data_IF_146602884875
#
_entry.id   IF_146602884875
#
_cell.length_a   1.000
_cell.length_b   1.000
_cell.length_c   1.000
_cell.angle_alpha   90.00
_cell.angle_beta   90.00
_cell.angle_gamma   90.00
#
_symmetry.space_group_name_H-M   'P 1'
#
loop_
_entity.id
_entity.type
_entity.pdbx_description
1 polymer ?
#
# COMPACT_ATOMS: atom_id res chain seq x y z
N UNK A 1 19.30 9.71 -2.61
CA UNK A 1 18.79 11.25 -2.66
C UNK A 1 19.42 11.73 -1.15
N UNK A 2 20.61 12.83 -0.54
CA UNK A 2 20.85 12.75 0.24
C UNK A 2 19.01 13.56 1.39
N UNK A 3 19.57 13.85 2.78
CA UNK A 3 18.37 14.64 3.26
C UNK A 3 17.81 15.87 2.54
N UNK A 4 19.23 16.68 2.54
CA UNK A 4 19.34 17.99 1.73
C UNK A 4 18.99 18.05 0.63
N UNK A 5 18.84 16.94 -0.60
CA UNK A 5 18.17 17.15 -1.63
C UNK A 5 16.92 17.22 -2.06
N UNK A 6 16.36 16.00 -1.11
CA UNK A 6 14.70 15.76 -0.19
C UNK A 6 14.35 17.44 -0.07
N UNK A 7 14.95 18.08 0.38
CA UNK A 7 14.45 19.40 1.01
C UNK A 7 14.59 20.36 -0.01
N UNK A 8 15.89 20.66 -0.67
CA UNK A 8 15.69 21.61 -1.78
C UNK A 8 14.92 21.19 -2.53
N UNK A 9 14.32 19.98 -3.32
CA UNK A 9 13.17 19.67 -4.15
C UNK A 9 12.02 20.18 -3.51
N UNK A 10 11.74 19.98 -2.23
CA UNK A 10 10.78 20.35 -1.51
C UNK A 10 10.38 21.54 -1.46
N UNK A 11 11.16 22.77 -1.73
CA UNK A 11 11.57 24.10 -1.52
C UNK A 11 11.30 24.18 -2.58
N UNK A 12 11.57 23.68 -3.56
CA UNK A 12 11.42 24.40 -5.00
C UNK A 12 9.45 24.19 -5.63
N UNK A 13 9.59 22.93 -4.84
CA UNK A 13 8.24 22.26 -5.06
C UNK A 13 6.76 23.52 -4.37
N UNK A 14 7.31 23.59 -2.90
CA UNK A 14 5.84 23.80 -1.97
C UNK A 14 6.47 25.72 -1.28
N UNK A 15 7.85 25.79 -1.97
CA UNK A 15 8.27 27.48 -1.09
C UNK A 15 8.69 27.03 0.33
N UNK A 16 10.03 28.02 0.50
CA UNK A 16 10.70 27.94 1.92
C UNK A 16 9.52 27.63 3.05
N UNK A 17 8.78 28.78 3.17
CA UNK A 17 7.91 29.00 4.74
C UNK A 17 7.07 27.46 4.57
N UNK A 18 6.05 27.20 3.95
CA UNK A 18 5.83 25.75 3.76
C UNK A 18 6.87 24.32 4.14
N UNK A 19 7.56 24.39 3.55
CA UNK A 19 9.12 23.64 4.17
C UNK A 19 8.91 23.49 5.15
N UNK A 20 9.53 25.20 6.11
CA UNK A 20 10.36 25.24 7.29
C UNK A 20 8.61 24.75 7.92
N UNK A 21 7.44 25.18 7.89
CA UNK A 21 6.07 24.86 8.68
C UNK A 21 6.18 23.45 8.86
N UNK A 22 6.24 22.50 7.96
CA UNK A 22 6.31 21.07 6.94
C UNK A 22 7.77 20.56 8.09
N UNK A 23 9.06 21.31 8.22
CA UNK A 23 9.88 20.54 9.43
C UNK A 23 9.18 21.16 10.75
N UNK A 24 9.21 22.28 10.98
CA UNK A 24 8.91 22.73 12.01
C UNK A 24 7.59 21.27 12.90
N UNK A 25 6.34 21.35 12.15
CA UNK A 25 5.54 20.55 12.37
C UNK A 25 6.12 18.74 12.76
N UNK A 26 7.19 18.39 11.90
CA UNK A 26 7.45 16.77 11.42
C UNK A 26 8.79 17.38 13.28
N UNK A 27 9.29 18.14 13.30
CA UNK A 27 10.51 18.35 14.51
C UNK A 27 9.65 18.34 15.80
N UNK A 28 8.72 19.14 15.98
CA UNK A 28 7.53 19.71 16.84
C UNK A 28 6.44 19.01 17.48
N UNK A 29 5.75 18.19 16.31
CA UNK A 29 4.85 17.22 16.83
C UNK A 29 5.37 15.50 17.32
N UNK A 30 5.42 15.95 18.23
CA UNK A 30 4.83 15.00 19.26
C UNK A 30 6.09 13.47 19.49
N UNK A 31 7.38 13.64 18.87
CA UNK A 31 7.84 12.56 19.23
C UNK A 31 8.00 12.13 20.61
N UNK A 32 7.93 12.70 21.42
CA UNK A 32 7.23 12.51 22.97
C UNK A 32 6.58 11.96 23.27
N UNK A 33 5.46 12.93 22.48
CA UNK A 33 3.76 12.56 22.41
C UNK A 33 3.25 11.09 21.86
N UNK A 34 3.98 10.92 20.78
CA UNK A 34 3.91 9.68 19.73
C UNK A 34 4.41 8.86 21.03
N UNK A 35 5.68 8.91 21.16
CA UNK A 35 6.10 7.93 21.96
C UNK A 35 5.67 7.36 23.10
N UNK A 36 4.65 8.08 24.10
CA UNK A 36 4.34 8.09 24.83
C UNK A 36 2.94 7.39 24.66
N UNK A 37 2.24 7.84 23.85
CA UNK A 37 0.78 7.16 22.98
C UNK A 37 1.02 5.81 22.94
N UNK A 38 2.40 5.97 22.02
CA UNK A 38 2.56 3.78 21.33
C UNK A 38 3.42 3.43 22.72
N UNK A 39 3.87 3.72 23.67
CA UNK A 39 4.00 3.26 24.73
C UNK A 39 2.95 2.31 25.22
N UNK A 40 1.91 3.40 25.54
CA UNK A 40 0.33 2.96 25.88
C UNK A 40 -0.24 1.74 25.03
N UNK A 41 -0.50 2.35 23.92
CA UNK A 41 -0.95 1.26 22.78
C UNK A 41 -0.50 0.03 23.02
N UNK A 42 1.02 -0.08 23.05
CA UNK A 42 1.84 -1.54 22.75
C UNK A 42 1.32 -2.01 24.34
N UNK A 43 0.89 -1.13 25.58
CA UNK A 43 0.70 -1.88 26.77
C UNK A 43 -0.75 -2.28 26.56
N UNK A 44 -1.56 -1.87 26.48
CA UNK A 44 -3.08 -1.37 26.66
C UNK A 44 -3.50 -2.40 25.37
N UNK A 45 -3.03 -2.92 24.27
CA UNK A 45 -3.54 -3.97 23.22
C UNK A 45 -3.79 -5.32 23.87
N UNK A 46 -3.15 -5.85 24.82
CA UNK A 46 -3.04 -6.65 24.84
C UNK A 46 -4.08 -7.62 26.43
N UNK A 47 -5.25 -8.15 25.96
CA UNK A 47 -5.95 -8.77 27.25
C UNK A 47 -5.73 -10.00 26.56
N UNK A 48 -4.99 -10.48 27.55
CA UNK A 48 -4.97 -12.44 27.64
C UNK A 48 -5.98 -12.99 27.79
N UNK A 49 -7.52 -12.70 28.34
CA UNK A 49 -8.44 -13.22 28.25
C UNK A 49 -8.83 -13.82 27.06
N UNK A 50 -8.90 -13.27 25.77
CA UNK A 50 -8.92 -13.57 24.34
C UNK A 50 -8.31 -14.97 23.95
N UNK A 51 -7.40 -15.27 24.44
CA UNK A 51 -6.13 -16.22 24.73
C UNK A 51 -6.81 -17.55 25.65
N UNK A 52 -7.50 -17.63 26.45
CA UNK A 52 -8.30 -18.28 27.35
C UNK A 52 -9.04 -19.56 26.39
N UNK A 53 -9.51 -19.43 25.43
CA UNK A 53 -10.37 -20.46 24.75
C UNK A 53 -9.48 -20.57 23.78
N UNK A 54 -8.23 -20.16 23.50
CA UNK A 54 -7.97 -20.21 21.93
C UNK A 54 -7.50 -22.09 21.96
N UNK A 55 -7.84 -22.67 20.85
CA UNK A 55 -7.86 -24.06 20.91
C UNK A 55 -6.37 -24.23 20.11
N UNK A 56 -5.64 -24.58 20.50
CA UNK A 56 -3.82 -24.30 20.13
C UNK A 56 -3.43 -25.97 19.23
N UNK A 57 -4.33 -26.49 18.39
CA UNK A 57 -4.19 -27.46 17.80
C UNK A 57 -2.90 -26.93 16.38
N UNK A 58 -3.26 -25.98 16.07
CA UNK A 58 -2.66 -25.62 15.04
C UNK A 58 -1.25 -25.00 15.34
N UNK A 59 -0.34 -25.76 13.98
CA UNK A 59 0.92 -25.86 14.32
C UNK A 59 1.32 -24.50 13.43
N UNK A 60 2.22 -23.34 13.62
CA UNK A 60 2.56 -22.38 13.48
C UNK A 60 4.09 -22.38 13.11
N UNK A 61 5.06 -22.67 12.13
CA UNK A 61 6.33 -23.06 11.54
C UNK A 61 6.89 -21.24 11.09
N UNK A 62 7.46 -20.61 12.18
CA UNK A 62 8.54 -19.50 11.63
C UNK A 62 9.52 -19.58 11.10
N UNK A 63 9.78 -19.19 9.80
CA UNK A 63 10.56 -18.99 9.28
C UNK A 63 11.76 -18.18 9.09
N UNK A 64 12.93 -18.38 9.52
CA UNK A 64 13.77 -17.36 9.76
C UNK A 64 15.35 -17.73 9.12
N UNK A 65 15.54 -17.52 8.09
CA UNK A 65 16.96 -17.38 7.16
C UNK A 65 17.97 -16.35 8.16
N UNK A 66 19.14 -17.38 8.17
CA UNK A 66 20.22 -16.71 9.25
C UNK A 66 21.33 -15.90 8.20
N UNK A 67 21.77 -15.37 8.23
CA UNK A 67 23.04 -14.62 7.37
C UNK A 67 23.82 -13.67 8.12
N UNK A 68 25.02 -14.10 8.92
CA UNK A 68 26.30 -13.21 9.32
C UNK A 68 25.70 -12.11 10.61
N UNK A 69 24.38 -12.31 10.99
CA UNK A 69 23.70 -11.64 12.17
C UNK A 69 24.60 -11.51 13.38
N UNK A 70 24.62 -10.25 13.46
CA UNK A 70 24.95 -9.86 15.18
C UNK A 70 24.21 -10.49 16.41
N UNK A 71 25.27 -10.95 17.02
CA UNK A 71 24.85 -12.07 17.50
C UNK A 71 23.83 -11.18 18.91
N UNK A 72 24.22 -10.40 19.57
CA UNK A 72 22.76 -10.29 20.20
C UNK A 72 21.57 -9.67 19.83
N UNK A 73 21.72 -9.51 18.56
CA UNK A 73 20.43 -8.91 17.93
C UNK A 73 19.92 -10.48 17.45
N UNK A 74 20.47 -11.38 17.30
CA UNK A 74 20.46 -12.82 16.63
C UNK A 74 19.17 -13.72 18.48
N UNK A 75 20.29 -13.48 19.31
CA UNK A 75 19.96 -14.21 20.90
C UNK A 75 18.11 -12.91 20.94
N UNK A 76 18.26 -11.99 20.89
CA UNK A 76 17.37 -11.34 20.82
C UNK A 76 16.03 -11.70 20.12
N UNK A 77 16.07 -11.49 19.05
CA UNK A 77 14.95 -12.38 18.19
C UNK A 77 14.51 -13.85 18.60
N UNK A 78 15.45 -14.58 18.77
CA UNK A 78 14.80 -16.11 19.68
C UNK A 78 14.37 -16.02 20.48
N UNK A 79 15.01 -15.07 21.54
CA UNK A 79 14.49 -15.21 22.79
C UNK A 79 12.51 -14.45 22.69
N UNK A 80 12.51 -13.65 21.66
CA UNK A 80 11.38 -13.16 21.84
C UNK A 80 10.22 -14.06 21.25
N UNK A 81 10.57 -15.39 20.28
CA UNK A 81 9.93 -16.40 20.18
C UNK A 81 10.00 -17.16 21.23
N UNK A 82 10.73 -17.65 21.85
CA UNK A 82 11.09 -18.73 22.92
C UNK A 82 9.90 -18.10 24.34
N UNK A 83 9.97 -17.18 24.43
CA UNK A 83 9.50 -16.42 25.55
C UNK A 83 7.58 -15.91 24.81
N UNK A 84 7.26 -16.29 23.75
CA UNK A 84 5.85 -16.09 23.54
C UNK A 84 4.68 -16.72 23.78
N UNK A 85 3.47 -16.27 24.13
CA UNK A 85 2.48 -16.83 24.54
C UNK A 85 1.48 -17.89 24.00
N UNK A 86 2.27 -18.32 22.53
CA UNK A 86 1.88 -19.31 21.96
C UNK A 86 2.54 -20.74 22.41
N UNK A 87 2.19 -22.02 22.53
CA UNK A 87 3.01 -22.55 22.75
C UNK A 87 3.52 -23.97 21.68
N UNK A 88 2.07 -23.81 20.50
CA UNK A 88 2.18 -25.42 19.56
C UNK A 88 2.83 -23.95 18.11
N UNK A 89 4.50 -23.93 18.59
CA UNK A 89 4.91 -23.13 17.47
C UNK A 89 6.12 -24.46 16.71
N UNK A 90 6.73 -24.13 15.59
CA UNK A 90 8.17 -24.38 15.69
C UNK A 90 8.98 -23.14 14.96
N UNK A 91 10.55 -23.31 14.95
CA UNK A 91 10.98 -22.25 14.85
C UNK A 91 12.38 -22.27 13.73
N UNK A 92 11.86 -22.74 12.20
CA UNK A 92 12.82 -22.94 11.26
C UNK A 92 14.03 -22.01 10.94
N UNK A 93 15.32 -22.68 11.45
CA UNK A 93 16.39 -21.65 11.02
C UNK A 93 16.91 -22.13 9.83
N UNK A 94 17.52 -21.52 8.87
CA UNK A 94 18.67 -21.68 7.76
C UNK A 94 19.48 -20.81 8.04
N UNK A 95 20.77 -21.49 8.39
CA UNK A 95 21.96 -20.75 8.59
C UNK A 95 22.72 -20.80 7.11
N UNK A 96 23.10 -19.47 6.64
CA UNK A 96 23.86 -19.49 5.66
C UNK A 96 24.89 -18.34 6.10
N UNK A 97 25.56 -18.31 6.82
CA UNK A 97 26.25 -17.96 7.23
C UNK A 97 27.80 -17.83 7.15
N UNK A 98 28.62 -17.60 6.50
CA UNK A 98 30.32 -17.87 5.65
C UNK A 98 31.25 -17.82 7.21
N UNK A 99 32.34 -17.63 6.87
CA UNK A 99 33.25 -17.75 7.94
C UNK A 99 33.08 -16.35 8.76
N UNK A 100 32.79 -15.10 8.47
CA UNK A 100 32.31 -13.91 9.06
C UNK A 100 31.39 -14.28 9.91
N UNK A 101 30.11 -15.09 9.69
CA UNK A 101 29.12 -15.06 10.74
C UNK A 101 29.10 -16.25 12.03
N UNK A 102 30.41 -16.97 12.05
CA UNK A 102 30.44 -18.16 12.66
C UNK A 102 30.06 -18.03 14.25
N UNK A 103 29.99 -16.32 14.75
CA UNK A 103 29.47 -16.81 16.55
C UNK A 103 27.46 -16.77 16.09
N UNK A 104 27.25 -16.37 15.22
CA UNK A 104 25.59 -16.27 14.72
C UNK A 104 25.45 -18.13 14.28
N UNK A 105 26.37 -18.85 13.79
CA UNK A 105 26.01 -20.10 13.71
C UNK A 105 26.24 -20.68 14.91
N UNK A 106 27.39 -20.48 15.88
CA UNK A 106 27.41 -21.44 17.85
C UNK A 106 26.13 -20.51 17.89
N UNK A 107 25.64 -19.87 17.92
CA UNK A 107 24.37 -19.37 18.83
C UNK A 107 23.47 -19.88 18.28
N UNK A 108 22.93 -20.66 16.68
CA UNK A 108 21.92 -20.99 16.48
C UNK A 108 21.75 -22.35 17.07
N UNK A 109 22.87 -22.83 16.66
CA UNK A 109 23.38 -24.30 17.50
C UNK A 109 23.43 -24.70 18.91
N UNK A 110 23.58 -24.11 19.45
CA UNK A 110 23.40 -23.59 21.25
C UNK A 110 21.78 -23.35 21.11
N UNK A 111 20.72 -22.76 20.34
CA UNK A 111 19.73 -22.91 20.85
C UNK A 111 19.22 -23.95 20.28
N UNK A 112 19.38 -24.49 19.33
CA UNK A 112 18.50 -25.76 18.85
C UNK A 112 19.61 -26.94 19.48
N UNK A 113 20.30 -26.81 20.79
CA UNK A 113 19.90 -27.50 21.62
C UNK A 113 19.79 -27.89 22.24
N UNK A 114 19.19 -26.36 22.68
CA UNK A 114 18.46 -26.47 24.36
C UNK A 114 17.06 -26.22 24.21
N UNK A 115 16.91 -25.97 22.98
CA UNK A 115 15.00 -25.85 22.93
C UNK A 115 14.72 -26.65 21.43
N UNK A 116 13.75 -27.41 21.75
CA UNK A 116 13.26 -28.84 21.41
C UNK A 116 12.47 -28.37 19.81
N UNK A 117 11.36 -26.77 20.20
CA UNK A 117 11.02 -26.38 18.88
C UNK A 117 11.75 -25.62 18.09
N UNK A 118 13.12 -25.75 18.43
CA UNK A 118 14.13 -24.56 17.24
C UNK A 118 14.66 -25.96 16.73
N UNK A 119 14.21 -25.92 14.86
CA UNK A 119 14.68 -26.90 13.78
C UNK A 119 15.94 -26.20 13.13
N UNK A 120 17.26 -26.07 12.88
CA UNK A 120 18.21 -25.98 12.50
C UNK A 120 18.73 -26.48 11.07
N UNK A 121 19.24 -25.71 10.43
CA UNK A 121 19.57 -26.51 9.29
C UNK A 121 20.79 -25.40 8.74
N UNK A 122 22.33 -25.99 8.62
CA UNK A 122 23.45 -25.37 8.29
C UNK A 122 23.27 -25.36 6.76
N UNK A 123 23.66 -24.23 5.86
CA UNK A 123 24.05 -24.91 4.55
C UNK A 123 25.00 -23.18 3.95
N UNK A 124 24.68 -23.64 2.43
CA UNK A 124 25.43 -22.50 1.45
C UNK A 124 24.23 -21.15 1.63
N UNK A 125 24.73 -20.31 0.88
CA UNK A 125 23.89 -19.11 0.73
C UNK A 125 23.48 -19.07 -0.55
N UNK A 126 21.54 -19.27 -0.93
CA UNK A 126 21.70 -19.36 -2.24
C UNK A 126 20.78 -18.00 -2.05
N UNK A 127 20.86 -16.45 -1.42
CA UNK A 127 20.06 -15.85 -1.20
C UNK A 127 18.79 -15.92 -0.74
N UNK A 128 17.89 -14.49 -0.14
CA UNK A 128 17.14 -14.64 0.64
C UNK A 128 15.85 -15.01 0.77
N UNK A 129 15.37 -15.28 -0.82
CA UNK A 129 14.05 -15.79 -1.12
C UNK A 129 14.84 -17.77 -1.23
N UNK A 130 15.85 -18.15 -1.57
CA UNK A 130 15.86 -19.49 -1.64
C UNK A 130 16.58 -19.88 -0.01
N UNK A 131 16.66 -19.60 0.77
CA UNK A 131 17.25 -19.41 2.34
C UNK A 131 16.13 -19.29 3.13
N UNK A 132 14.72 -18.76 2.76
CA UNK A 132 13.79 -19.18 3.28
C UNK A 132 13.11 -20.36 3.02
N UNK A 133 13.06 -20.50 1.26
CA UNK A 133 12.42 -21.82 1.36
C UNK A 133 13.39 -23.03 1.88
N UNK A 134 14.53 -22.84 2.33
CA UNK A 134 15.07 -24.00 3.04
C UNK A 134 14.62 -23.75 4.47
N UNK A 135 14.35 -23.24 5.08
CA UNK A 135 13.53 -22.84 6.38
C UNK A 135 11.90 -23.47 6.18
N UNK A 136 11.65 -23.55 5.42
CA UNK A 136 10.06 -23.76 4.96
C UNK A 136 10.72 -25.74 5.06
N UNK A 137 11.66 -26.12 4.07
CA UNK A 137 12.22 -27.51 3.59
C UNK A 137 11.78 -28.43 4.90
N UNK A 138 11.98 -27.59 5.97
CA UNK A 138 12.40 -28.70 7.40
C UNK A 138 11.34 -28.26 8.31
N UNK A 139 9.91 -27.12 8.00
CA UNK A 139 9.04 -26.73 8.49
C UNK A 139 8.19 -28.05 8.46
N UNK A 140 6.72 -27.88 9.45
CA UNK A 140 5.62 -29.22 9.67
C UNK A 140 4.42 -28.42 9.62
N UNK A 141 4.36 -26.95 10.21
CA UNK A 141 3.31 -26.39 10.66
C UNK A 141 2.24 -26.29 9.55
N UNK A 142 0.85 -26.16 10.11
CA UNK A 142 -0.09 -25.74 8.94
C UNK A 142 -0.10 -24.25 8.64
N UNK A 143 0.33 -23.25 9.18
CA UNK A 143 0.61 -22.19 9.05
C UNK A 143 1.89 -21.66 8.64
N UNK A 144 3.06 -20.53 8.19
CA UNK A 144 3.79 -20.33 8.11
C UNK A 144 3.77 -18.82 8.23
N UNK A 145 4.63 -18.23 9.01
CA UNK A 145 4.88 -16.91 9.69
C UNK A 145 6.40 -16.76 9.01
N UNK A 146 6.86 -15.02 8.85
CA UNK A 146 8.04 -14.68 8.28
C UNK A 146 8.78 -13.99 9.48
N UNK A 147 9.98 -14.30 9.93
CA UNK A 147 10.60 -13.37 10.42
C UNK A 147 12.31 -13.05 10.00
N UNK A 148 12.02 -12.12 10.08
CA UNK A 148 13.55 -11.33 10.33
C UNK A 148 14.94 -11.25 11.56
N UNK A 149 16.04 -12.27 10.81
CA UNK A 149 17.05 -12.45 11.93
C UNK A 149 17.41 -10.81 13.00
N UNK A 150 17.17 -10.20 12.67
CA UNK A 150 17.68 -9.30 13.46
C UNK A 150 16.27 -8.22 14.09
N UNK A 151 14.94 -8.83 13.92
CA UNK A 151 13.98 -8.29 13.99
C UNK A 151 13.57 -8.39 16.10
N UNK A 152 12.25 -8.53 16.63
CA UNK A 152 11.76 -8.70 17.14
C UNK A 152 9.91 -8.82 17.61
N UNK A 153 9.56 -10.24 17.37
CA UNK A 153 8.30 -10.34 17.70
C UNK A 153 7.61 -10.20 18.72
N UNK A 154 6.46 -9.57 18.66
CA UNK A 154 5.63 -9.44 20.17
C UNK A 154 4.92 -11.11 20.65
N UNK A 155 5.38 -11.05 22.36
CA UNK A 155 5.00 -11.98 22.55
C UNK A 155 3.91 -13.13 22.34
N UNK A 156 2.67 -12.00 21.84
CA UNK A 156 1.36 -12.45 21.62
C UNK A 156 1.18 -12.61 19.97
N UNK A 157 1.88 -12.31 19.24
CA UNK A 157 1.51 -11.96 17.67
C UNK A 157 1.13 -13.42 17.41
N UNK A 158 1.88 -14.50 17.56
CA UNK A 158 1.05 -15.99 17.50
C UNK A 158 -0.45 -16.90 17.48
N UNK A 159 -0.44 -15.82 19.01
CA UNK A 159 -2.00 -15.82 19.28
C UNK A 159 -2.47 -15.19 18.21
N UNK A 160 -2.93 -14.31 18.47
CA UNK A 160 -3.43 -13.21 17.19
C UNK A 160 -3.85 -13.83 16.49
N UNK A 161 -2.72 -14.26 15.23
CA UNK A 161 -2.53 -15.02 14.56
C UNK A 161 -3.34 -16.48 14.50
N UNK A 162 -2.86 -17.26 15.18
CA UNK A 162 -3.60 -18.75 15.73
C UNK A 162 -5.33 -18.38 15.80
N UNK A 163 -5.76 -17.22 16.24
CA UNK A 163 -7.16 -16.29 16.45
C UNK A 163 -8.12 -16.53 15.39
N UNK A 164 -7.45 -15.81 13.96
CA UNK A 164 -7.56 -15.22 12.95
C UNK A 164 -7.53 -16.58 11.80
N UNK A 165 -6.97 -17.33 12.03
CA UNK A 165 -6.48 -18.82 11.08
C UNK A 165 -7.51 -19.41 11.69
N UNK A 166 -7.86 -19.68 13.01
CA UNK A 166 -9.33 -20.94 13.01
C UNK A 166 -10.11 -19.87 12.99
N UNK A 167 -10.77 -18.69 12.06
CA UNK A 167 -11.61 -17.78 11.76
C UNK A 167 -11.56 -18.40 10.46
N UNK A 168 -10.76 -19.13 9.69
CA UNK A 168 -10.74 -19.15 8.04
C UNK A 168 -9.85 -18.32 7.36
N UNK A 169 -8.93 -17.08 8.18
CA UNK A 169 -8.16 -16.70 7.44
C UNK A 169 -6.88 -17.51 7.28
N UNK A 170 -6.58 -16.98 5.43
CA UNK A 170 -5.06 -18.15 5.17
C UNK A 170 -4.35 -17.09 4.70
N UNK A 171 -4.44 -15.50 4.85
CA UNK A 171 -3.23 -14.65 4.64
C UNK A 171 -3.92 -13.71 5.68
N UNK A 172 -2.53 -13.49 6.61
CA UNK A 172 -2.61 -12.81 7.99
C UNK A 172 -1.80 -11.60 8.02
N UNK A 173 -1.90 -10.67 7.95
CA UNK A 173 -0.95 -9.74 8.68
C UNK A 173 -1.37 -8.42 9.63
N UNK A 174 0.31 -7.92 10.31
CA UNK A 174 -0.32 -6.92 11.32
C UNK A 174 0.55 -5.62 11.07
N UNK A 175 0.07 -4.43 12.35
CA UNK A 175 0.76 -3.42 12.38
C UNK A 175 2.37 -3.38 12.82
N UNK A 176 3.03 -2.42 12.39
CA UNK A 176 4.60 -2.57 12.98
C UNK A 176 5.25 -1.07 13.17
N UNK A 177 6.03 -1.12 14.06
CA UNK A 177 6.75 -0.31 14.36
C UNK A 177 8.27 -0.43 14.23
N UNK A 178 8.77 0.62 13.42
CA UNK A 178 10.78 0.72 13.69
C UNK A 178 11.11 1.23 14.87
N UNK A 179 12.28 0.38 15.35
CA UNK A 179 12.97 0.89 16.49
C UNK A 179 14.12 0.60 16.42
N UNK A 180 15.53 1.99 17.23
CA UNK A 180 16.66 1.61 17.17
C UNK A 180 17.39 1.21 18.67
N UNK A 181 18.06 0.21 18.53
CA UNK A 181 18.41 0.27 19.54
C UNK A 181 17.60 -0.39 20.79
N UNK A 182 17.03 0.07 21.63
CA UNK A 182 16.18 -0.51 22.91
C UNK A 182 14.29 -0.68 22.13
N UNK A 183 13.39 -1.12 22.14
CA UNK A 183 12.44 -1.44 21.72
C UNK A 183 11.60 -0.15 22.30
N UNK A 184 12.07 0.14 23.25
CA UNK A 184 11.25 1.35 23.65
C UNK A 184 11.66 2.49 22.93
N UNK A 185 13.08 2.89 21.98
CA UNK A 185 13.36 3.86 21.14
C UNK A 185 12.22 3.72 19.76
N UNK A 186 10.72 3.75 19.59
CA UNK A 186 10.48 4.00 18.50
C UNK A 186 10.81 5.03 17.35
N UNK A 187 11.31 4.49 16.22
CA UNK A 187 11.52 6.00 15.31
C UNK A 187 10.37 5.97 13.99
N UNK A 188 9.62 5.24 13.78
CA UNK A 188 8.22 5.15 13.15
C UNK A 188 7.24 4.07 13.75
N UNK A 189 6.01 4.20 12.91
CA UNK A 189 5.26 3.28 13.27
C UNK A 189 4.08 3.39 11.89
N UNK A 190 3.65 1.89 11.46
CA UNK A 190 3.30 1.88 10.37
C UNK A 190 2.01 1.05 10.63
N UNK A 191 1.11 1.59 10.81
CA UNK A 191 -0.27 1.65 10.73
C UNK A 191 -1.05 1.25 9.30
N UNK A 192 -1.34 -0.35 9.66
CA UNK A 192 -1.53 -0.88 8.23
C UNK A 192 -3.10 0.03 7.83
N UNK A 193 -3.97 0.17 6.54
CA UNK A 193 -5.30 -0.54 6.06
C UNK A 193 -5.58 -1.82 6.00
N UNK A 194 -6.96 -1.75 5.94
CA UNK A 194 -7.19 -3.61 5.43
C UNK A 194 -6.42 -3.80 3.47
N UNK A 195 -7.21 -4.78 3.50
CA UNK A 195 -6.44 -5.12 2.28
C UNK A 195 -7.53 -4.41 1.40
N UNK A 196 -6.30 -4.47 0.62
CA UNK A 196 -6.33 -3.54 -0.64
C UNK A 196 -5.34 -3.79 -1.92
N UNK A 197 -5.86 -4.63 -2.86
CA UNK A 197 -5.15 -5.20 -4.22
C UNK A 197 -4.47 -4.73 -4.54
N UNK A 198 -5.14 -2.87 -5.17
CA UNK A 198 -4.71 -1.55 -6.13
C UNK A 198 -3.09 -1.36 -5.23
N UNK A 199 -3.36 -1.23 -3.64
CA UNK A 199 -2.29 -0.29 -2.96
C UNK A 199 -1.31 -1.64 -2.97
N UNK A 200 -1.54 -2.59 -2.96
CA UNK A 200 -0.13 -3.72 -2.96
C UNK A 200 0.24 -4.02 -4.28
N UNK A 201 -0.51 -3.40 -5.15
CA UNK A 201 0.67 -3.45 -6.37
C UNK A 201 1.44 -2.43 -6.57
N UNK A 202 0.84 -1.00 -6.40
CA UNK A 202 1.20 0.33 -5.90
C UNK A 202 3.06 0.26 -5.14
N UNK A 203 2.49 -0.60 -3.78
CA UNK A 203 3.61 -0.43 -2.68
C UNK A 203 3.52 -1.79 -1.77
N UNK A 204 4.34 -2.32 -0.92
CA UNK A 204 4.83 -3.31 -0.27
C UNK A 204 4.13 -2.95 1.43
N UNK A 205 2.85 -2.62 0.97
CA UNK A 205 2.18 -1.42 2.54
C UNK A 205 2.41 -3.17 4.00
N UNK A 206 2.46 -4.13 3.33
CA UNK A 206 2.13 -5.07 4.29
C UNK A 206 3.25 -5.66 5.34
N UNK A 207 4.45 -5.44 4.21
CA UNK A 207 5.38 -5.74 5.11
C UNK A 207 5.91 -7.27 5.92
N UNK A 208 5.69 -6.29 7.42
CA UNK A 208 5.66 -7.77 8.67
C UNK A 208 4.71 -6.79 9.57
N UNK A 209 4.39 -8.36 10.31
CA UNK A 209 4.48 -9.88 10.52
C UNK A 209 3.38 -10.01 9.80
N UNK A 210 3.76 -11.03 8.80
CA UNK A 210 2.66 -11.75 7.90
C UNK A 210 2.70 -13.39 8.28
N UNK A 211 2.12 -14.09 8.34
CA UNK A 211 1.37 -15.35 8.45
C UNK A 211 0.35 -15.79 7.03
N UNK A 212 0.66 -17.05 6.71
CA UNK A 212 -0.46 -17.63 5.78
C UNK A 212 -0.16 -19.33 5.50
N UNK A 213 -1.22 -20.02 5.27
CA UNK A 213 -1.34 -21.36 4.87
C UNK A 213 -0.77 -21.52 4.74
N UNK A 214 -0.10 -22.92 5.02
CA UNK A 214 0.89 -24.18 4.09
C UNK A 214 -0.04 -24.47 2.94
N UNK A 215 -0.86 -24.79 2.86
CA UNK A 215 -1.36 -24.84 1.35
C UNK A 215 -1.44 -23.73 0.60
N UNK A 216 -1.90 -22.71 0.79
CA UNK A 216 -1.75 -21.28 0.20
C UNK A 216 -0.28 -20.95 -0.51
N UNK A 217 0.98 -21.09 0.41
CA UNK A 217 1.99 -20.97 0.26
C UNK A 217 2.43 -21.66 -1.08
N UNK A 218 2.38 -23.25 -0.72
CA UNK A 218 2.79 -24.05 -1.79
C UNK A 218 2.09 -24.05 -2.96
N UNK A 219 0.36 -23.66 -2.95
CA UNK A 219 -0.35 -23.71 -4.18
C UNK A 219 0.09 -22.16 -5.37
N UNK A 220 0.68 -21.26 -4.20
CA UNK A 220 1.25 -20.20 -5.12
C UNK A 220 2.64 -20.58 -5.59
N UNK A 221 3.60 -21.61 -5.15
CA UNK A 221 5.11 -21.75 -6.10
C UNK A 221 6.17 -21.06 -5.03
N UNK A 222 5.79 -21.23 -3.95
CA UNK A 222 6.31 -20.37 -2.68
C UNK A 222 7.41 -19.23 -2.66
N UNK A 223 8.98 -19.15 -1.94
CA UNK A 223 9.55 -17.85 -2.84
C UNK A 223 10.19 -17.78 -4.42
N UNK A 224 10.44 -17.08 -5.22
CA UNK A 224 11.41 -17.03 -6.41
C UNK A 224 12.69 -16.28 -6.64
N UNK A 225 13.59 -16.62 -6.72
CA UNK A 225 14.75 -16.36 -6.11
C UNK A 225 15.04 -14.68 -7.25
N UNK A 226 14.19 -14.95 -8.63
CA UNK A 226 14.22 -14.11 -9.55
C UNK A 226 13.64 -12.51 -8.75
N UNK A 227 13.35 -12.58 -7.63
CA UNK A 227 13.18 -11.16 -7.11
C UNK A 227 13.49 -10.81 -5.48
N UNK A 228 14.67 -11.28 -5.45
CA UNK A 228 15.12 -11.17 -4.39
C UNK A 228 15.39 -9.55 -4.34
N UNK A 229 15.02 -9.36 -2.88
CA UNK A 229 15.15 -8.14 -2.27
C UNK A 229 13.97 -7.23 -2.62
N UNK A 230 13.03 -7.56 -3.27
CA UNK A 230 11.39 -8.05 -3.18
C UNK A 230 10.77 -8.87 -3.61
N UNK A 231 11.41 -10.13 -2.28
CA UNK A 231 10.54 -11.25 -3.31
C UNK A 231 9.41 -11.60 -2.10
N UNK A 232 9.29 -10.57 -0.79
CA UNK A 232 8.43 -10.52 -0.14
C UNK A 232 7.01 -10.08 -0.87
N UNK A 233 7.06 -8.98 -1.39
CA UNK A 233 5.93 -8.37 -2.02
C UNK A 233 5.53 -9.16 -2.96
N UNK A 234 6.58 -9.69 -4.26
CA UNK A 234 6.34 -10.90 -5.28
C UNK A 234 5.21 -11.92 -4.65
N UNK A 235 5.83 -12.03 -3.86
CA UNK A 235 5.14 -13.54 -3.13
C UNK A 235 3.41 -13.04 -2.61
N UNK A 236 3.53 -12.04 -1.51
CA UNK A 236 2.46 -11.53 -1.23
C UNK A 236 1.50 -10.84 -2.36
N UNK A 237 2.05 -10.34 -3.35
CA UNK A 237 0.83 -10.53 -4.76
C UNK A 237 0.05 -11.68 -5.24
N UNK A 238 1.23 -12.83 -5.06
CA UNK A 238 0.54 -14.18 -5.49
C UNK A 238 -0.39 -14.86 -4.52
N UNK A 239 0.14 -14.69 -2.94
CA UNK A 239 -0.68 -15.15 -1.60
C UNK A 239 -2.04 -14.52 -1.95
N UNK A 240 -2.18 -13.18 -2.11
CA UNK A 240 -3.63 -12.10 -1.67
C UNK A 240 -4.29 -12.50 -2.52
N UNK A 241 -3.47 -12.78 -4.26
CA UNK A 241 -4.67 -13.01 -5.13
C UNK A 241 -5.40 -14.57 -5.05
N UNK A 242 -4.81 -15.23 -4.09
CA UNK A 242 -5.41 -16.54 -4.18
C UNK A 242 -6.00 -17.18 -2.71
N UNK A 243 -5.80 -16.06 -2.07
CA UNK A 243 -6.00 -16.13 -0.81
C UNK A 243 -7.66 -16.18 -0.57
N UNK A 244 -8.28 -16.77 0.39
CA UNK A 244 -9.79 -17.60 0.22
C UNK A 244 -9.98 -16.32 1.20
N UNK A 245 -9.19 -15.63 2.24
CA UNK A 245 -9.61 -14.73 2.99
C UNK A 245 -8.37 -13.99 3.98
N UNK A 246 -8.13 -13.00 3.30
CA UNK A 246 -7.18 -11.90 3.81
C UNK A 246 -7.81 -11.21 4.89
N UNK A 247 -6.78 -11.39 6.01
CA UNK A 247 -7.00 -10.60 7.48
C UNK A 247 -5.80 -9.84 7.78
N UNK A 248 -6.41 -8.31 8.17
CA UNK A 248 -5.84 -7.55 8.95
C UNK A 248 -5.73 -7.44 10.39
N UNK A 249 -4.87 -7.54 11.52
CA UNK A 249 -4.75 -7.48 12.68
C UNK A 249 -4.38 -6.50 13.00
N UNK A 250 -5.26 -4.97 13.18
CA UNK A 250 -4.55 -4.00 13.42
C UNK A 250 -4.16 -3.64 15.20
N UNK A 251 -3.18 -4.45 15.20
CA UNK A 251 -2.35 -4.31 16.32
C UNK A 251 -0.89 -4.40 16.27
N UNK A 252 -0.16 -3.48 16.80
CA UNK A 252 1.85 -3.73 16.59
C UNK A 252 2.30 -5.28 17.32
N UNK A 253 2.65 -6.07 16.51
CA UNK A 253 2.94 -7.16 16.36
C UNK A 253 4.10 -7.27 16.24
N UNK A 254 5.14 -6.77 15.70
CA UNK A 254 6.15 -6.79 14.81
C UNK A 254 6.92 -5.57 15.21
N UNK A 255 8.25 -5.80 15.50
CA UNK A 255 9.18 -4.75 16.00
C UNK A 255 10.33 -4.47 14.92
N UNK A 256 10.09 -3.98 13.99
CA UNK A 256 11.51 -4.06 12.65
C UNK A 256 13.02 -3.15 13.47
N UNK A 257 14.04 -3.33 13.20
CA UNK A 257 15.20 -3.08 13.79
C UNK A 257 15.90 -1.81 12.55
N UNK A 258 15.68 -0.86 12.74
CA UNK A 258 16.34 -0.22 11.95
C UNK A 258 18.29 0.01 12.88
N UNK A 259 19.34 -0.30 12.22
CA UNK A 259 20.60 -0.30 12.12
C UNK A 259 21.53 -0.17 10.73
N UNK A 260 23.03 0.66 11.10
CA UNK A 260 23.50 0.32 9.78
C UNK A 260 23.80 -0.93 9.49
N UNK A 261 23.80 -1.39 7.91
CA UNK A 261 23.76 -2.12 7.04
C UNK A 261 22.84 -2.69 7.23
N UNK A 262 21.87 -2.46 7.72
CA UNK A 262 20.45 -2.87 6.56
C UNK A 262 19.81 -2.49 5.21
N UNK A 263 19.58 -3.34 4.40
CA UNK A 263 19.21 -3.64 3.08
C UNK A 263 18.66 -2.02 2.50
N UNK A 264 18.12 -1.58 3.44
CA UNK A 264 17.84 0.00 3.50
C UNK A 264 18.76 1.26 3.09
N UNK A 265 19.80 0.98 3.84
CA UNK A 265 21.24 2.09 3.69
C UNK A 265 21.98 2.28 2.95
N UNK A 266 21.87 1.13 1.68
CA UNK A 266 22.75 1.40 0.47
C UNK A 266 22.26 1.51 -0.55
N UNK A 267 22.88 2.65 -1.43
CA UNK A 267 22.62 2.81 -2.70
C UNK A 267 22.28 1.67 -3.51
N UNK A 268 23.45 0.95 -3.79
CA UNK A 268 22.97 -0.34 -4.83
C UNK A 268 22.60 -1.12 -4.49
N UNK A 269 22.48 -1.61 -2.79
CA UNK A 269 21.00 -2.46 -2.92
C UNK A 269 19.84 -2.45 -3.05
N UNK A 270 19.47 -0.71 -3.40
CA UNK A 270 18.33 -0.08 -3.49
C UNK A 270 18.29 -0.22 -5.22
N UNK A 271 18.93 -0.63 -6.00
CA UNK A 271 18.62 -0.25 -7.46
C UNK A 271 18.50 -1.97 -7.86
N UNK A 272 18.61 -2.77 -7.09
CA UNK A 272 18.49 -4.28 -7.78
C UNK A 272 17.27 -4.32 -7.06
N UNK A 273 16.51 -3.93 -5.91
CA UNK A 273 15.42 -4.21 -5.18
C UNK A 273 14.36 -3.74 -5.53
N UNK A 274 14.77 -2.33 -6.03
CA UNK A 274 13.17 -1.37 -7.00
C UNK A 274 13.10 -2.07 -8.35
N UNK A 275 14.35 -2.72 -9.29
CA UNK A 275 14.57 -3.77 -10.04
C UNK A 275 13.20 -5.22 -9.97
N UNK A 276 13.76 -5.29 -9.37
CA UNK A 276 13.27 -6.67 -8.96
C UNK A 276 11.70 -6.41 -8.30
N UNK A 277 11.04 -5.39 -7.63
CA UNK A 277 10.08 -5.27 -7.35
C UNK A 277 9.08 -4.58 -8.63
N UNK A 278 9.51 -4.04 -9.42
CA UNK A 278 9.00 -3.51 -10.92
C UNK A 278 8.61 -5.02 -11.61
N UNK A 279 9.71 -5.88 -11.68
CA UNK A 279 9.86 -7.13 -12.46
C UNK A 279 8.58 -7.70 -11.76
N UNK A 280 8.57 -7.89 -10.56
CA UNK A 280 7.74 -8.40 -9.71
C UNK A 280 6.03 -8.19 -10.07
N UNK A 281 5.54 -7.09 -9.72
CA UNK A 281 4.52 -6.25 -10.04
C UNK A 281 3.99 -6.40 -11.73
N UNK A 282 5.26 -6.28 -12.45
CA UNK A 282 4.57 -6.69 -14.10
C UNK A 282 4.31 -8.12 -14.52
N UNK A 283 5.30 -9.02 -13.79
CA UNK A 283 5.00 -10.19 -13.94
C UNK A 283 3.85 -10.69 -13.28
N UNK A 284 3.30 -10.44 -12.15
CA UNK A 284 2.35 -10.32 -11.44
C UNK A 284 1.11 -9.94 -12.35
N UNK A 285 1.08 -8.63 -12.81
CA UNK A 285 -0.05 -7.82 -13.90
C UNK A 285 -0.10 -9.09 -15.15
N UNK A 286 1.17 -9.59 -15.82
CA UNK A 286 0.66 -10.25 -16.83
C UNK A 286 0.17 -11.51 -16.88
N UNK A 287 0.73 -12.40 -15.68
CA UNK A 287 0.11 -13.37 -14.97
C UNK A 287 -1.41 -13.52 -14.95
N UNK A 288 -2.14 -12.24 -14.68
CA UNK A 288 -3.38 -11.75 -14.33
C UNK A 288 -3.94 -11.63 -16.29
N UNK A 289 -3.10 -11.85 -17.38
CA UNK A 289 -4.02 -11.03 -18.83
C UNK A 289 -3.71 -9.72 -18.41
N UNK A 290 -3.38 -8.67 -17.85
CA UNK A 290 -3.49 -7.34 -17.40
C UNK A 290 -2.54 -6.37 -18.60
N UNK A 291 -2.93 -5.86 -19.07
CA UNK A 291 -1.38 -4.86 -20.03
C UNK A 291 -1.10 -3.55 -19.37
N UNK A 292 -0.39 -3.55 -18.77
CA UNK A 292 0.46 -2.01 -17.86
C UNK A 292 1.57 -2.25 -17.84
N UNK A 293 2.30 -1.07 -18.12
CA UNK A 293 3.91 -0.36 -18.05
C UNK A 293 3.74 -0.26 -16.30
N UNK A 294 4.76 -0.68 -15.42
CA UNK A 294 5.48 -0.37 -14.32
C UNK A 294 6.30 0.48 -13.91
N UNK A 295 6.35 1.46 -13.52
CA UNK A 295 7.74 2.49 -13.24
C UNK A 295 8.20 2.75 -11.63
N UNK A 296 8.99 2.93 -11.54
CA UNK A 296 9.55 3.12 -9.91
C UNK A 296 9.22 4.68 -9.81
N UNK A 297 7.98 5.51 -8.78
CA UNK A 297 8.22 6.85 -8.42
C UNK A 297 9.68 7.69 -7.99
N UNK A 298 10.03 8.55 -8.99
CA UNK A 298 10.91 9.70 -8.55
C UNK A 298 11.45 10.08 -7.00
N UNK A 299 10.42 10.01 -6.59
CA UNK A 299 10.31 10.35 -5.44
C UNK A 299 10.81 9.37 -4.28
N UNK A 300 9.77 8.24 -4.36
CA UNK A 300 9.67 7.06 -3.34
C UNK A 300 10.10 5.54 -4.20
N UNK A 301 11.40 5.71 -4.63
CA UNK A 301 11.93 4.42 -5.31
C UNK A 301 11.57 2.78 -5.18
N UNK A 302 10.11 2.67 -4.08
CA UNK A 302 9.77 2.03 -3.44
C UNK A 302 8.32 1.71 -3.78
N UNK A 303 7.68 2.80 -4.62
CA UNK A 303 6.39 3.01 -4.89
C UNK A 303 6.17 2.72 -6.00
N UNK A 304 5.21 2.35 -6.49
CA UNK A 304 4.93 1.97 -8.44
C UNK A 304 3.84 2.68 -8.54
N UNK A 305 3.91 3.19 -10.05
CA UNK A 305 2.86 3.32 -10.91
C UNK A 305 2.87 2.81 -11.80
N UNK A 306 1.48 2.61 -12.03
CA UNK A 306 1.04 1.27 -12.47
C UNK A 306 0.55 2.14 -13.93
N UNK A 307 0.54 1.88 -15.22
CA UNK A 307 0.08 2.72 -16.40
C UNK A 307 -0.58 1.23 -17.33
N UNK A 308 -2.02 1.41 -16.82
CA UNK A 308 -2.62 -0.09 -17.45
C UNK A 308 -3.72 0.82 -18.91
N UNK A 309 -3.15 -0.35 -19.75
CA UNK A 309 -3.16 0.26 -21.16
C UNK A 309 -4.78 0.43 -21.11
N UNK A 310 -5.26 1.37 -22.02
CA UNK A 310 -6.73 1.68 -22.46
C UNK A 310 -7.18 1.56 -23.35
N UNK A 311 -8.49 1.59 -23.32
CA UNK A 311 -8.94 1.23 -25.00
C UNK A 311 -9.57 2.68 -25.54
N UNK A 312 -10.02 3.06 -26.34
CA UNK A 312 -10.27 4.09 -26.84
C UNK A 312 -12.43 3.99 -26.73
N UNK A 313 -12.70 4.51 -25.58
CA UNK A 313 -13.55 4.56 -24.98
C UNK A 313 -13.94 5.69 -25.25
N UNK A 314 -15.52 5.91 -25.48
CA UNK A 314 -16.34 7.31 -25.77
C UNK A 314 -16.34 7.47 -24.24
N UNK A 315 -15.77 8.96 -23.80
CA UNK A 315 -16.31 9.78 -22.57
C UNK A 315 -17.21 10.48 -22.43
N UNK A 316 -18.49 10.61 -21.59
CA UNK A 316 -19.28 11.47 -21.23
C UNK A 316 -19.34 12.41 -20.54
N UNK A 317 -18.82 13.39 -20.91
CA UNK A 317 -18.32 14.63 -19.94
C UNK A 317 -19.84 15.51 -19.16
N UNK A 318 -20.05 15.03 -17.96
CA UNK A 318 -21.27 16.05 -17.43
C UNK A 318 -21.03 16.90 -16.88
N UNK A 319 -21.57 18.03 -16.95
CA UNK A 319 -21.60 19.53 -16.60
C UNK A 319 -22.67 20.03 -16.20
N UNK A 320 -23.22 20.64 -15.30
CA UNK A 320 -24.46 21.15 -14.49
C UNK A 320 -24.00 22.56 -14.63
N UNK A 321 -24.88 23.49 -15.24
CA UNK A 321 -24.20 25.01 -15.16
C UNK A 321 -25.88 26.03 -14.52
N UNK A 322 -25.51 27.18 -14.04
CA UNK A 322 -26.29 28.01 -13.43
C UNK A 322 -25.78 29.50 -13.61
N UNK A 323 -25.90 30.16 -14.72
CA UNK A 323 -24.85 31.57 -14.67
C UNK A 323 -23.19 30.98 -14.78
N UNK A 324 -22.52 32.06 -14.11
CA UNK A 324 -21.06 31.65 -13.82
C UNK A 324 -20.43 31.27 -15.17
N UNK A 325 -20.73 32.04 -16.28
CA UNK A 325 -20.10 32.10 -17.76
C UNK A 325 -18.08 32.18 -17.93
N UNK A 326 -17.78 32.78 -16.91
CA UNK A 326 -16.39 32.87 -16.67
C UNK A 326 -15.79 31.30 -16.28
N UNK A 327 -16.45 30.79 -15.25
CA UNK A 327 -16.12 29.76 -14.57
C UNK A 327 -16.06 28.28 -15.54
N UNK A 328 -17.50 28.69 -16.18
CA UNK A 328 -17.88 27.45 -17.19
C UNK A 328 -16.71 27.16 -18.60
N UNK A 329 -16.20 28.43 -19.11
CA UNK A 329 -15.20 29.21 -19.59
C UNK A 329 -13.75 28.20 -19.31
N UNK A 330 -13.50 28.58 -18.44
CA UNK A 330 -11.93 28.09 -17.97
C UNK A 330 -12.45 26.29 -18.04
N UNK A 331 -13.36 25.95 -17.49
CA UNK A 331 -13.57 24.37 -17.26
C UNK A 331 -13.20 23.75 -18.48
N UNK A 332 -14.34 24.73 -19.65
CA UNK A 332 -14.72 24.03 -20.98
C UNK A 332 -12.91 23.87 -21.63
N UNK A 333 -12.48 25.07 -21.72
CA UNK A 333 -11.15 25.26 -22.05
C UNK A 333 -10.07 24.42 -21.46
N UNK A 334 -10.06 23.96 -20.32
CA UNK A 334 -9.26 22.95 -19.89
C UNK A 334 -9.24 21.93 -20.07
N UNK A 335 -10.61 21.66 -20.49
CA UNK A 335 -11.19 19.81 -21.17
C UNK A 335 -10.64 20.05 -22.49
N UNK A 336 -10.40 21.14 -23.46
CA UNK A 336 -9.89 21.09 -24.64
C UNK A 336 -8.52 20.74 -24.63
N UNK A 337 -7.38 20.96 -23.74
CA UNK A 337 -6.25 20.63 -23.85
C UNK A 337 -6.27 19.29 -23.63
N UNK A 338 -7.31 18.76 -23.14
CA UNK A 338 -6.77 17.14 -23.02
C UNK A 338 -6.36 16.58 -23.98
N UNK A 339 -5.17 15.57 -24.03
CA UNK A 339 -4.62 14.93 -25.11
C UNK A 339 -5.58 13.76 -25.46
N UNK A 340 -6.48 12.96 -24.59
CA UNK A 340 -7.45 12.37 -25.50
C UNK A 340 -8.79 13.01 -25.69
N UNK A 341 -9.19 12.50 -27.05
CA UNK A 341 -10.25 13.32 -27.63
C UNK A 341 -11.57 12.28 -28.38
N UNK A 342 -11.65 11.50 -27.34
CA UNK A 342 -12.78 10.81 -28.07
C UNK A 342 -13.81 10.90 -26.78
N UNK A 343 -13.82 11.78 -26.74
CA UNK A 343 -15.28 12.31 -25.71
C UNK A 343 -15.86 13.33 -26.38
N UNK A 344 -17.49 13.42 -25.58
CA UNK A 344 -18.44 14.82 -25.44
C UNK A 344 -18.58 15.34 -24.15
N UNK A 345 -19.27 16.57 -24.72
CA UNK A 345 -19.89 17.25 -23.46
C UNK A 345 -20.85 17.62 -23.12
N UNK A 346 -21.71 17.44 -22.10
CA UNK A 346 -22.79 17.63 -22.02
C UNK A 346 -23.20 18.48 -20.59
N UNK A 347 -23.83 20.18 -21.42
CA UNK A 347 -24.23 20.99 -20.72
C UNK A 347 -25.36 20.75 -20.17
N UNK A 348 -25.89 20.77 -19.28
CA UNK A 348 -26.98 20.66 -18.23
C UNK A 348 -27.39 21.93 -17.53
N UNK A 349 -28.20 23.20 -18.26
CA UNK A 349 -28.20 24.37 -18.23
C UNK A 349 -29.57 24.78 -17.50
N UNK A 350 -29.72 25.65 -16.24
CA UNK A 350 -30.76 25.49 -15.34
C UNK A 350 -30.98 27.05 -14.66
N UNK A 351 -32.05 27.85 -15.64
CA UNK A 351 -32.46 28.84 -15.22
C UNK A 351 -31.32 30.10 -15.61
N UNK A 352 -30.45 30.23 -16.10
CA UNK A 352 -29.48 31.05 -16.21
C UNK A 352 -30.51 32.52 -16.86
N UNK A 353 -29.56 33.68 -16.78
CA UNK A 353 -30.10 34.73 -17.52
C UNK A 353 -28.96 36.13 -17.48
N UNK A 354 -28.45 35.45 -17.90
CA UNK A 354 -26.88 35.93 -18.74
C UNK A 354 -27.07 35.82 -20.22
N UNK A 355 -27.10 37.13 -20.45
CA UNK A 355 -26.82 37.17 -21.87
C UNK A 355 -25.91 36.91 -22.56
N UNK A 356 -24.27 37.16 -21.69
CA UNK A 356 -23.11 36.72 -22.23
C UNK A 356 -22.85 34.88 -22.36
N UNK A 357 -23.58 34.90 -21.25
CA UNK A 357 -23.86 32.78 -21.28
C UNK A 357 -25.06 32.34 -22.36
N UNK A 358 -26.03 33.00 -22.59
CA UNK A 358 -26.70 32.42 -23.69
C UNK A 358 -25.59 32.51 -24.92
N UNK A 359 -25.39 33.96 -25.83
CA UNK A 359 -24.56 34.03 -26.56
C UNK A 359 -23.59 33.09 -27.12
N UNK A 360 -22.47 32.65 -25.44
CA UNK A 360 -21.95 31.38 -25.59
C UNK A 360 -22.36 30.07 -25.86
N UNK A 361 -23.51 29.87 -25.65
CA UNK A 361 -24.06 28.57 -25.58
C UNK A 361 -24.70 28.52 -27.09
N UNK A 362 -25.39 29.61 -27.60
CA UNK A 362 -25.48 29.16 -29.20
C UNK A 362 -24.21 29.52 -29.85
N UNK A 363 -22.63 29.59 -29.73
CA UNK A 363 -21.49 29.13 -30.26
C UNK A 363 -21.03 27.75 -30.09
N UNK A 364 -21.53 27.41 -28.72
CA UNK A 364 -20.83 25.95 -28.09
C UNK A 364 -21.79 24.74 -29.09
N UNK A 365 -23.12 25.03 -29.07
CA UNK A 365 -24.10 24.52 -29.96
C UNK A 365 -23.45 24.18 -31.40
N UNK A 366 -22.98 25.00 -32.07
CA UNK A 366 -21.83 24.40 -33.44
C UNK A 366 -21.20 23.80 -33.72
N UNK A 367 -20.56 22.98 -32.35
CA UNK A 367 -19.45 21.97 -32.20
C UNK A 367 -20.08 20.77 -32.08
N UNK A 368 -20.01 19.43 -32.89
CA UNK A 368 -20.72 18.21 -32.61
C UNK A 368 -20.75 17.48 -31.80
N UNK A 369 -19.23 17.54 -30.87
CA UNK A 369 -19.20 16.90 -29.58
C UNK A 369 -19.75 17.88 -28.46
N UNK A 370 -20.87 18.44 -28.20
CA UNK A 370 -21.14 19.29 -27.45
C UNK A 370 -22.70 19.25 -27.22
N UNK A 371 -23.51 18.77 -26.10
CA UNK A 371 -25.03 18.86 -26.31
C UNK A 371 -25.24 19.78 -24.93
N UNK A 372 -26.16 20.99 -25.33
CA UNK A 372 -26.79 21.96 -24.38
C UNK A 372 -28.02 21.47 -24.28
N UNK A 373 -28.31 20.54 -22.48
CA UNK A 373 -29.79 20.55 -22.75
C UNK A 373 -30.52 21.73 -21.22
N UNK A 374 -31.64 23.02 -21.53
CA UNK A 374 -32.24 23.34 -20.99
C UNK A 374 -33.45 22.70 -19.79
N UNK A 375 -33.10 23.22 -19.04
CA UNK A 375 -34.14 22.94 -17.90
C UNK A 375 -35.02 24.57 -17.03
N UNK A 376 -35.90 24.35 -16.70
CA UNK A 376 -36.56 25.52 -16.16
C UNK A 376 -37.33 24.91 -15.20
N UNK A 377 -36.19 24.10 -14.01
CA UNK A 377 -36.39 23.83 -12.90
C UNK A 377 -36.28 24.00 -11.85
N UNK A 378 -36.44 23.65 -10.38
CA UNK A 378 -36.00 23.77 -8.82
C UNK A 378 -34.72 23.23 -9.21
N UNK A 379 -33.55 23.73 -8.72
CA UNK A 379 -32.44 22.39 -8.81
C UNK A 379 -32.12 21.61 -7.72
N UNK A 380 -31.99 20.17 -8.28
CA UNK A 380 -31.57 19.09 -7.60
C UNK A 380 -30.46 18.46 -8.58
N UNK A 381 -29.42 18.29 -7.63
CA UNK A 381 -28.13 17.77 -8.09
C UNK A 381 -28.40 16.60 -8.57
N UNK A 382 -28.59 15.69 -8.28
CA UNK A 382 -28.80 13.81 -8.56
C UNK A 382 -29.71 13.94 -9.83
N UNK A 383 -31.31 14.54 -9.57
CA UNK A 383 -31.60 14.73 -10.34
C UNK A 383 -31.55 14.99 -12.18
N UNK A 384 -30.75 16.48 -12.11
CA UNK A 384 -30.12 17.26 -13.34
C UNK A 384 -28.81 16.09 -13.67
N UNK A 385 -28.03 15.45 -12.93
CA UNK A 385 -26.98 14.56 -13.74
C UNK A 385 -27.33 13.29 -14.15
N UNK A 386 -28.91 12.59 -13.39
CA UNK A 386 -29.29 11.32 -13.93
C UNK A 386 -29.89 12.11 -15.44
N UNK A 387 -30.59 13.45 -15.72
CA UNK A 387 -30.90 13.73 -17.09
C UNK A 387 -30.13 13.76 -17.96
N UNK A 388 -28.83 14.52 -17.52
CA UNK A 388 -28.24 14.53 -18.49
C UNK A 388 -27.22 13.30 -18.68
N UNK A 389 -27.07 12.30 -17.94
CA UNK A 389 -26.52 11.09 -18.04
C UNK A 389 -27.69 10.26 -19.15
N UNK A 390 -29.06 10.56 -19.25
CA UNK A 390 -29.83 9.78 -20.13
C UNK A 390 -29.34 10.38 -21.76
N UNK A 391 -29.00 11.72 -21.98
CA UNK A 391 -28.14 12.00 -23.19
C UNK A 391 -26.89 11.69 -23.52
N UNK A 392 -25.79 10.90 -22.30
CA UNK A 392 -24.55 10.32 -23.13
C UNK A 392 -24.60 9.31 -24.01
N UNK A 393 -23.91 9.39 -24.99
CA UNK A 393 -23.61 8.27 -25.73
C UNK A 393 -22.25 7.07 -25.57
N UNK A 394 -21.18 7.92 -24.59
CA UNK A 394 -20.19 7.26 -23.89
C UNK A 394 -20.58 6.14 -23.16
N UNK A 395 -19.47 5.12 -23.05
CA UNK A 395 -19.53 4.04 -22.14
C UNK A 395 -19.35 4.54 -20.66
N UNK A 396 -18.35 5.32 -20.41
CA UNK A 396 -17.93 6.37 -19.48
C UNK A 396 -18.43 6.95 -18.92
N UNK A 397 -19.10 7.76 -17.80
CA UNK A 397 -19.86 9.17 -17.88
C UNK A 397 -18.48 9.54 -16.70
N UNK A 398 -18.32 11.24 -16.91
CA UNK A 398 -17.81 11.74 -15.99
C UNK A 398 -18.20 12.73 -15.81
N UNK A 399 -18.74 13.42 -14.38
CA UNK A 399 -19.28 14.16 -13.57
C UNK A 399 -18.26 15.20 -13.37
N UNK A 400 -18.26 16.85 -13.61
CA UNK A 400 -16.98 17.70 -13.89
C UNK A 400 -18.63 18.95 -13.40
N UNK A 401 -18.06 19.54 -12.24
CA UNK A 401 -18.27 21.06 -11.83
C UNK A 401 -17.59 21.57 -12.49
N UNK A 402 -18.78 23.04 -13.17
CA UNK A 402 -18.14 24.33 -13.77
C UNK A 402 -17.53 24.89 -13.86
N UNK A 403 -16.77 24.97 -12.39
CA UNK A 403 -15.72 25.80 -11.60
C UNK A 403 -14.41 25.27 -11.25
N UNK A 404 -14.25 23.94 -12.29
CA UNK A 404 -13.19 23.18 -12.28
C UNK A 404 -12.37 23.28 -13.31
N UNK A 405 -11.13 23.50 -13.00
CA UNK A 405 -9.88 23.67 -14.13
C UNK A 405 -9.11 22.15 -14.09
N UNK A 406 -8.59 21.23 -15.08
CA UNK A 406 -7.97 20.31 -15.44
C UNK A 406 -6.67 20.80 -15.20
N UNK A 407 -5.65 20.54 -14.62
CA UNK A 407 -4.54 20.88 -15.17
C UNK A 407 -3.51 19.80 -15.36
N UNK A 408 -3.78 18.89 -15.58
CA UNK A 408 -2.61 17.64 -15.89
C UNK A 408 -3.37 17.39 -17.93
N UNK A 409 -2.89 17.43 -18.59
CA UNK A 409 -3.40 17.30 -19.89
C UNK A 409 -4.10 15.49 -20.34
N UNK A 410 -3.01 14.98 -19.44
CA UNK A 410 -3.25 13.53 -20.22
C UNK A 410 -4.42 12.86 -18.74
N UNK A 411 -5.45 13.79 -17.87
CA UNK A 411 -6.18 13.37 -16.81
C UNK A 411 -7.51 12.59 -17.34
N UNK A 412 -8.03 12.35 -18.33
CA UNK A 412 -8.99 11.60 -18.96
C UNK A 412 -8.29 10.44 -18.71
N UNK A 413 -7.34 9.92 -19.39
CA UNK A 413 -6.41 8.79 -19.62
C UNK A 413 -6.01 8.05 -18.48
N UNK A 414 -5.53 9.21 -17.51
CA UNK A 414 -5.43 8.84 -15.93
C UNK A 414 -6.39 8.31 -15.11
N UNK A 415 -7.65 8.43 -15.32
CA UNK A 415 -8.77 8.06 -15.04
C UNK A 415 -9.73 6.97 -15.27
N UNK A 416 -9.38 6.80 -16.76
CA UNK A 416 -9.95 5.86 -17.56
C UNK A 416 -9.16 4.66 -17.41
N UNK A 417 -7.92 4.57 -17.62
CA UNK A 417 -6.86 2.88 -17.20
C UNK A 417 -7.76 2.33 -15.78
N UNK A 418 -8.34 3.43 -14.78
CA UNK A 418 -9.02 2.63 -13.66
C UNK A 418 -10.62 2.50 -13.89
N UNK A 419 -11.51 3.47 -14.53
CA UNK A 419 -12.67 3.19 -14.50
C UNK A 419 -13.53 1.89 -15.72
N UNK A 420 -12.09 1.44 -16.59
CA UNK A 420 -12.37 0.82 -17.38
C UNK A 420 -12.41 -0.85 -17.19
N UNK A 421 -11.79 -0.95 -15.78
CA UNK A 421 -12.03 -2.30 -14.85
C UNK A 421 -12.83 -2.56 -14.52
N UNK A 422 -13.13 -4.11 -14.64
CA UNK A 422 -14.17 -4.62 -14.19
C UNK A 422 -14.75 -4.50 -12.93
N UNK A 423 -13.25 -4.58 -12.02
CA UNK A 423 -13.24 -4.32 -10.56
C UNK A 423 -13.33 -2.61 -9.99
N UNK A 424 -13.71 -1.61 -10.87
CA UNK A 424 -13.96 -0.58 -10.20
C UNK A 424 -15.22 -0.25 -10.52
N UNK A 425 -15.60 0.87 -10.00
CA UNK A 425 -16.92 0.89 -9.80
C UNK A 425 -17.13 2.37 -9.79
N UNK A 426 -16.14 3.36 -9.55
CA UNK A 426 -15.76 4.77 -9.88
C UNK A 426 -14.44 5.15 -9.06
N UNK A 427 -14.04 6.20 -10.33
CA UNK A 427 -12.90 6.53 -10.31
C UNK A 427 -12.80 8.42 -9.28
N UNK A 428 -12.24 8.81 -8.69
CA UNK A 428 -12.31 10.13 -8.44
C UNK A 428 -11.18 10.63 -8.45
N UNK A 429 -11.07 11.99 -8.94
CA UNK A 429 -9.37 12.48 -9.24
C UNK A 429 -9.30 13.60 -7.76
N UNK A 430 -7.56 13.73 -7.68
CA UNK A 430 -6.98 14.37 -6.47
C UNK A 430 -7.55 16.25 -7.10
N UNK A 431 -8.26 16.42 -6.23
CA UNK A 431 -8.50 17.92 -5.99
C UNK A 431 -7.47 18.90 -4.84
N UNK A 432 -7.07 20.16 -5.82
CA UNK A 432 -6.13 20.98 -4.99
C UNK A 432 -7.03 22.46 -5.28
N UNK A 433 -6.71 23.24 -4.27
CA UNK A 433 -6.83 24.70 -4.40
C UNK A 433 -6.23 25.47 -5.08
N UNK A 434 -6.56 26.78 -5.73
CA UNK A 434 -5.64 27.36 -6.64
C UNK A 434 -4.18 27.55 -5.91
N UNK A 435 -3.61 27.72 -4.59
CA UNK A 435 -2.92 27.74 -3.67
C UNK A 435 -1.73 26.48 -3.69
N UNK A 436 -2.39 25.45 -4.46
CA UNK A 436 -2.23 24.04 -4.65
C UNK A 436 -2.05 23.21 -2.99
N UNK A 437 -2.57 23.62 -2.53
CA UNK A 437 -3.59 23.22 -1.30
C UNK A 437 -3.87 21.83 -1.46
N UNK A 438 -4.02 21.18 -0.58
CA UNK A 438 -4.83 19.82 -0.97
C UNK A 438 -6.32 20.16 -0.42
N UNK A 439 -7.74 19.88 -1.51
CA UNK A 439 -8.44 19.84 -1.65
C UNK A 439 -9.53 18.39 -0.83
N UNK A 440 -9.12 17.72 -1.50
CA UNK A 440 -9.64 16.03 -1.54
C UNK A 440 -8.55 15.01 -2.48
N UNK A 441 -8.24 13.92 -2.10
CA UNK A 441 -7.32 12.98 -2.49
C UNK A 441 -8.06 11.26 -2.12
N UNK A 442 -9.05 11.40 -1.47
CA UNK A 442 -9.58 10.04 -1.09
C UNK A 442 -10.71 9.76 -0.18
N UNK A 443 -11.63 9.31 -0.32
CA UNK A 443 -12.66 8.78 0.62
C UNK A 443 -12.43 7.04 1.19
N UNK A 444 -12.60 7.53 2.61
CA UNK A 444 -12.22 6.09 3.41
C UNK A 444 -13.74 5.91 3.65
N UNK A 445 -14.09 4.51 3.35
CA UNK A 445 -15.77 4.35 3.16
C UNK A 445 -16.03 3.25 4.99
N UNK A 446 -16.59 3.80 5.69
CA UNK A 446 -17.19 3.27 6.88
C UNK A 446 -16.21 3.97 7.79
N UNK A 447 -15.38 4.99 7.46
CA UNK A 447 -15.01 6.58 8.33
C UNK A 447 -16.51 7.43 8.43
N UNK A 448 -16.88 7.45 9.46
CA UNK A 448 -18.21 8.08 9.52
C UNK A 448 -17.95 9.68 9.16
N UNK A 449 -18.65 10.88 9.48
CA UNK A 449 -18.64 12.35 9.32
C UNK A 449 -17.11 12.62 10.66
N UNK A 450 -16.30 13.26 10.38
CA UNK A 450 -15.81 13.66 11.67
C UNK A 450 -16.58 14.66 12.32
N UNK A 451 -16.91 14.23 13.81
CA UNK A 451 -18.03 15.26 14.66
C UNK A 451 -16.45 16.18 15.24
#
# INVERSE_FOLDING_TARGET
MSKINKAVKYIKEYGFVKTAKAVKTKLCSGKAATAKKLKRIIKESYDHKEFEQLNTSLKISILMPVYNTDVDMLKCVMESVINGSYDNYELCIYDASDENGRDATKICEDYAGKFPKIKYLKGDNFGIAENTNRCFDISEGGYIALLDHDDVLHRDALCYVAMEACKGADFIYTDEVTFSGKITNVVSSDFKPDYSPYMLRCNNYICHFVCFSRELFVSCGKFNKKYDGSQDHELFLRLTDRAKKVCHIPKILYFWRVHKGSVSDSIEAKEYAITAGINGVRDFLASKYIDAEVESSEIYPTIYRIHYKITDEKVSVIILNHNHYEDLKRCLESIYRSTYKNYEIIILENNSNDQVLSDYYAELSQKENIKIITLNEPFYYSRFNNIAAGYADGTQLLFLNNDIEAVSENWIQEMLMYSQRNDVGAVGAQLRYPDKTLQHCYLITGAGPHK
#
